data_IF_940423299718
#
_entry.id   IF_940423299718
#
_cell.length_a   1.000
_cell.length_b   1.000
_cell.length_c   1.000
_cell.angle_alpha   90.00
_cell.angle_beta   90.00
_cell.angle_gamma   90.00
#
_symmetry.space_group_name_H-M   'P 1'
#
loop_
_entity.id
_entity.type
_entity.pdbx_description
1 polymer ?
#
# COMPACT_ATOMS: atom_id res chain seq x y z
N UNK A 1 8.75 -24.77 13.17
CA UNK A 1 9.74 -24.44 12.53
C UNK A 1 10.22 -22.62 12.60
N UNK A 2 11.67 -22.21 13.50
CA UNK A 2 12.06 -21.16 13.62
C UNK A 2 12.67 -20.59 12.47
N UNK A 3 12.53 -19.10 11.13
CA UNK A 3 13.35 -19.20 10.68
C UNK A 3 14.45 -18.89 11.19
N UNK A 4 15.82 -19.45 10.03
CA UNK A 4 17.20 -18.65 10.62
C UNK A 4 17.49 -17.31 10.04
N UNK A 5 18.06 -16.60 11.09
CA UNK A 5 18.44 -15.17 10.95
C UNK A 5 18.25 -14.80 9.02
N UNK A 6 19.54 -15.86 8.87
CA UNK A 6 19.55 -15.02 6.78
C UNK A 6 17.94 -14.98 6.43
N UNK A 7 17.83 -16.36 6.29
CA UNK A 7 16.06 -16.15 6.02
C UNK A 7 15.41 -14.98 6.17
N UNK A 8 15.01 -14.74 7.65
CA UNK A 8 14.44 -13.68 7.96
C UNK A 8 15.00 -12.39 6.99
N UNK A 9 16.16 -11.67 6.69
CA UNK A 9 16.80 -10.66 6.43
C UNK A 9 16.19 -10.87 4.68
N UNK A 10 16.72 -12.07 3.80
CA UNK A 10 16.06 -12.18 2.56
C UNK A 10 14.68 -11.93 3.05
N UNK A 11 13.84 -12.16 3.70
CA UNK A 11 12.30 -11.75 3.43
C UNK A 11 12.12 -10.38 3.70
N UNK A 12 12.92 -9.81 4.41
CA UNK A 12 12.85 -8.59 4.71
C UNK A 12 13.33 -8.21 3.60
N UNK A 13 14.53 -7.92 3.04
CA UNK A 13 15.09 -7.68 1.55
C UNK A 13 13.68 -7.77 0.76
N UNK A 14 13.02 -8.83 0.34
CA UNK A 14 12.00 -8.92 -0.88
C UNK A 14 10.51 -8.20 -0.49
N UNK A 15 10.76 -8.35 0.84
CA UNK A 15 9.14 -7.11 1.17
C UNK A 15 9.79 -5.49 0.81
N UNK A 16 10.76 -5.04 1.16
CA UNK A 16 11.12 -3.69 0.50
C UNK A 16 11.13 -3.81 -1.05
N UNK A 17 11.65 -4.34 -1.63
CA UNK A 17 11.58 -4.97 -3.23
C UNK A 17 10.57 -4.54 -3.50
N UNK A 18 9.57 -5.42 -3.06
CA UNK A 18 7.73 -5.38 -3.41
C UNK A 18 6.94 -4.13 -2.84
N UNK A 19 7.86 -3.28 -1.98
CA UNK A 19 7.28 -1.72 -1.21
C UNK A 19 7.59 -0.88 -2.34
N UNK A 20 8.85 -1.07 -2.36
CA UNK A 20 9.30 0.10 -3.23
C UNK A 20 9.39 -0.15 -5.22
N UNK A 21 8.93 -0.96 -5.64
CA UNK A 21 8.84 -1.23 -7.26
C UNK A 21 8.17 0.53 -7.89
N UNK A 22 8.89 0.67 -8.45
CA UNK A 22 8.97 2.11 -9.02
C UNK A 22 8.21 2.13 -9.73
N UNK A 23 7.41 0.96 -10.70
CA UNK A 23 6.10 0.91 -11.25
C UNK A 23 4.99 1.44 -10.41
N UNK A 24 4.88 0.78 -9.07
CA UNK A 24 3.75 1.68 -8.41
C UNK A 24 3.68 3.08 -8.03
N UNK A 25 4.52 3.89 -8.65
CA UNK A 25 4.85 5.61 -8.53
C UNK A 25 4.25 5.65 -10.19
N UNK A 26 4.78 5.40 -11.39
CA UNK A 26 3.98 5.98 -12.44
C UNK A 26 2.26 4.92 -12.39
N UNK A 27 2.12 4.31 -12.02
CA UNK A 27 0.59 3.91 -11.68
C UNK A 27 -0.26 4.85 -10.75
N UNK A 28 0.51 4.90 -9.51
CA UNK A 28 0.11 6.16 -9.05
C UNK A 28 -0.23 7.42 -9.15
N UNK A 29 0.25 8.17 -10.01
CA UNK A 29 0.86 8.96 -10.81
C UNK A 29 -0.47 8.86 -12.17
N UNK A 30 -0.71 7.81 -13.00
CA UNK A 30 -1.92 7.53 -13.55
C UNK A 30 -3.28 6.97 -12.57
N UNK A 31 -3.60 7.11 -11.59
CA UNK A 31 -4.77 6.70 -11.32
C UNK A 31 -4.91 7.68 -10.18
N UNK A 32 -3.91 8.65 -9.48
CA UNK A 32 -4.25 9.96 -9.02
C UNK A 32 -4.62 11.31 -9.85
N UNK A 33 -4.28 11.12 -11.01
CA UNK A 33 -4.09 12.25 -11.86
C UNK A 33 -5.96 12.90 -12.26
N UNK A 34 -6.91 11.86 -12.37
CA UNK A 34 -8.18 12.28 -12.16
C UNK A 34 -9.04 13.26 -10.88
N UNK A 35 -7.43 13.19 -9.79
CA UNK A 35 -8.24 13.73 -8.35
C UNK A 35 -7.16 14.90 -8.07
N UNK A 36 -6.75 15.33 -9.21
CA UNK A 36 -5.54 16.44 -8.84
C UNK A 36 -6.38 18.15 -8.75
N UNK A 37 -7.54 18.25 -7.98
CA UNK A 37 -8.24 19.15 -8.30
C UNK A 37 -8.91 18.81 -6.71
N UNK A 38 -9.01 17.48 -5.86
CA UNK A 38 -9.71 16.84 -5.39
C UNK A 38 -9.05 17.18 -3.65
N UNK A 39 -9.97 16.96 -2.34
CA UNK A 39 -9.45 16.93 -1.49
C UNK A 39 -9.38 15.80 -0.36
N UNK A 40 -8.47 15.60 0.47
CA UNK A 40 -9.13 14.64 1.19
C UNK A 40 -8.23 13.03 0.72
N UNK A 41 -7.28 13.61 0.36
CA UNK A 41 -6.58 12.40 -0.20
C UNK A 41 -5.77 11.75 0.55
N UNK A 42 -5.12 10.51 0.45
CA UNK A 42 -3.93 9.45 1.73
C UNK A 42 -2.90 8.91 0.83
N UNK A 43 -2.20 9.05 0.36
CA UNK A 43 -0.79 7.89 -0.06
C UNK A 43 -0.33 7.30 1.07
N UNK A 44 -0.40 6.19 0.74
CA UNK A 44 0.37 5.34 2.37
C UNK A 44 1.32 4.82 1.11
N UNK A 45 2.72 5.03 1.78
CA UNK A 45 3.78 4.53 1.23
C UNK A 45 4.62 2.91 1.76
N UNK A 46 5.21 3.04 1.97
CA UNK A 46 5.92 1.57 2.38
C UNK A 46 7.37 2.70 3.17
N UNK A 47 7.76 1.78 3.85
CA UNK A 47 9.63 2.11 4.84
C UNK A 47 9.98 1.12 4.01
N UNK A 48 11.15 2.31 2.59
CA UNK A 48 11.90 2.08 1.85
C UNK A 48 13.27 1.05 3.29
N UNK A 49 13.74 1.46 4.09
CA UNK A 49 14.07 1.25 5.21
C UNK A 49 13.60 0.47 6.30
N UNK A 50 13.47 -0.99 6.18
CA UNK A 50 13.10 -1.48 7.34
C UNK A 50 13.81 -1.40 8.51
N UNK A 51 13.79 -1.47 9.22
CA UNK A 51 14.66 -0.84 10.49
C UNK A 51 15.65 0.29 10.62
N UNK A 52 15.23 1.52 10.81
CA UNK A 52 15.62 2.69 11.21
C UNK A 52 16.61 2.29 12.51
N UNK A 53 16.64 1.10 12.96
CA UNK A 53 17.33 0.51 14.50
C UNK A 53 18.51 0.08 14.24
N UNK A 54 18.97 -0.71 13.10
CA UNK A 54 19.63 -1.32 12.99
C UNK A 54 20.70 -1.21 11.99
N UNK A 55 20.68 0.17 11.04
CA UNK A 55 22.05 0.13 10.36
C UNK A 55 22.37 2.03 9.89
N UNK A 56 23.44 2.13 10.27
CA UNK A 56 23.62 3.61 10.17
C UNK A 56 23.67 4.60 9.09
N UNK A 57 22.82 5.60 8.93
CA UNK A 57 22.96 6.56 8.10
C UNK A 57 24.20 6.21 7.34
N UNK A 58 24.16 6.16 6.23
CA UNK A 58 25.14 5.98 5.36
C UNK A 58 24.67 5.11 4.08
N UNK A 59 23.70 6.02 3.38
CA UNK A 59 23.94 6.35 1.62
C UNK A 59 23.65 7.73 0.73
N UNK A 60 24.11 8.21 0.69
CA UNK A 60 23.61 9.61 0.36
C UNK A 60 22.97 9.57 -1.38
N UNK A 61 22.07 8.22 -1.54
CA UNK A 61 21.89 8.52 -3.17
C UNK A 61 20.22 7.16 -2.94
N UNK A 62 19.68 7.05 -1.72
CA UNK A 62 18.08 6.49 -2.12
C UNK A 62 17.39 7.30 -1.49
N UNK A 63 16.93 8.25 -2.71
CA UNK A 63 15.51 9.08 -2.69
C UNK A 63 14.61 8.21 -2.10
N UNK A 64 14.11 8.45 -0.84
CA UNK A 64 12.91 7.37 -0.36
C UNK A 64 11.27 7.08 -1.33
N UNK A 65 10.83 6.44 -1.43
CA UNK A 65 9.34 6.33 -1.90
C UNK A 65 8.41 7.22 -1.73
N UNK A 66 8.39 8.29 -0.25
CA UNK A 66 7.91 9.25 0.13
C UNK A 66 8.49 10.46 -0.75
N UNK A 67 9.66 10.84 -0.90
CA UNK A 67 10.22 11.35 -1.31
C UNK A 67 9.95 11.78 -3.06
N UNK A 68 9.82 10.78 -3.89
CA UNK A 68 9.38 10.79 -4.70
C UNK A 68 8.31 10.94 -5.31
N UNK A 69 7.00 9.99 -4.58
CA UNK A 69 5.65 10.66 -3.92
C UNK A 69 5.31 12.46 -4.18
N UNK A 70 5.63 12.52 -2.90
CA UNK A 70 5.52 13.75 -2.97
C UNK A 70 6.22 14.79 -3.70
N UNK A 71 7.37 14.63 -4.25
CA UNK A 71 7.82 15.57 -5.72
C UNK A 71 6.85 15.31 -6.50
N UNK A 72 6.55 13.85 -7.26
CA UNK A 72 5.38 13.26 -8.06
C UNK A 72 3.98 14.51 -7.81
N UNK A 73 3.40 14.22 -6.61
CA UNK A 73 2.40 14.78 -6.49
C UNK A 73 2.48 16.93 -6.08
N UNK A 74 3.55 17.02 -6.24
CA UNK A 74 3.53 18.79 -5.65
C UNK A 74 4.28 19.17 -7.34
N UNK A 75 5.52 18.66 -7.77
CA UNK A 75 6.13 19.58 -8.48
C UNK A 75 5.85 19.17 -10.25
N UNK A 76 5.28 17.75 -10.51
CA UNK A 76 4.70 17.52 -11.50
C UNK A 76 3.16 17.61 -11.68
N UNK A 77 2.08 17.65 -10.85
CA UNK A 77 0.91 17.54 -10.52
C UNK A 77 -0.06 18.66 -10.27
N UNK A 78 1.06 19.48 -9.21
CA UNK A 78 0.68 21.22 -9.33
C UNK A 78 0.18 21.16 -7.56
N UNK A 79 -0.18 19.56 -6.70
CA UNK A 79 -1.55 18.94 -5.91
C UNK A 79 -0.35 20.20 -4.18
N UNK A 80 -1.33 20.13 -3.45
CA UNK A 80 -0.75 20.85 -2.15
C UNK A 80 -0.21 19.67 -1.19
N UNK A 81 0.58 19.30 -0.59
CA UNK A 81 0.81 17.84 -0.10
C UNK A 81 1.58 18.21 1.56
N UNK A 82 1.35 17.52 1.80
CA UNK A 82 1.71 16.89 3.49
C UNK A 82 2.26 15.93 3.74
N UNK A 83 3.62 16.05 4.77
CA UNK A 83 4.03 14.78 5.00
C UNK A 83 3.41 14.34 6.01
N UNK A 84 3.33 13.21 6.40
CA UNK A 84 2.89 13.01 8.02
C UNK A 84 3.28 11.36 8.08
N UNK A 85 5.05 11.17 8.89
CA UNK A 85 5.19 10.14 9.40
C UNK A 85 5.93 10.81 10.61
N UNK A 86 6.66 9.48 11.10
CA UNK A 86 7.04 9.23 12.64
C UNK A 86 8.33 10.73 12.76
N UNK A 87 8.69 11.37 12.30
CA UNK A 87 9.69 12.47 12.23
C UNK A 87 8.80 13.45 12.81
N UNK A 88 7.71 13.79 12.21
CA UNK A 88 6.75 15.39 12.78
C UNK A 88 6.28 14.87 14.39
N UNK A 89 6.71 16.02 14.88
CA UNK A 89 5.81 15.89 16.43
C UNK A 89 4.75 16.03 16.86
N UNK A 90 4.37 15.38 17.96
CA UNK A 90 2.80 15.71 18.13
C UNK A 90 1.53 16.97 17.96
N UNK A 91 2.83 18.18 17.88
CA UNK A 91 1.98 19.63 17.92
C UNK A 91 2.27 19.96 16.03
N UNK A 92 3.02 19.43 15.87
CA UNK A 92 3.23 19.12 14.08
C UNK A 92 1.82 18.17 13.36
N UNK A 93 2.17 17.58 13.65
CA UNK A 93 0.89 16.18 13.42
C UNK A 93 -0.29 17.01 13.32
N UNK A 94 -0.93 17.49 14.46
CA UNK A 94 -2.45 18.40 14.93
C UNK A 94 -1.92 19.62 13.67
N UNK A 95 -1.15 20.15 13.76
CA UNK A 95 -1.72 21.41 12.30
C UNK A 95 -1.79 20.57 11.21
N UNK A 96 -0.82 19.97 10.86
CA UNK A 96 -1.11 19.05 9.76
C UNK A 96 -2.68 18.35 9.40
N UNK A 97 -3.12 17.60 10.34
CA UNK A 97 -4.53 17.36 10.61
C UNK A 97 -5.41 18.33 10.05
N UNK A 98 -4.83 19.84 11.12
CA UNK A 98 -6.43 20.63 11.06
C UNK A 98 -6.04 21.73 9.77
N UNK A 99 -4.94 21.81 8.70
CA UNK A 99 -5.03 22.05 7.51
C UNK A 99 -5.44 21.04 6.33
N UNK A 100 -5.47 19.59 7.07
CA UNK A 100 -5.81 18.47 5.57
C UNK A 100 -7.45 18.92 5.99
N UNK A 101 -7.78 18.42 7.49
CA UNK A 101 -9.30 18.27 7.39
C UNK A 101 -10.24 20.07 6.64
N UNK A 102 -9.59 20.84 6.48
CA UNK A 102 -10.10 22.31 5.86
C UNK A 102 -9.91 22.11 4.27
N UNK A 103 -8.99 21.41 3.87
CA UNK A 103 -8.68 20.69 2.34
C UNK A 103 -8.36 22.20 1.66
N UNK A 104 -7.84 23.23 2.32
CA UNK A 104 -7.82 24.44 1.39
C UNK A 104 -6.26 24.40 1.15
N UNK A 105 -5.73 24.26 2.54
CA UNK A 105 -4.01 24.64 2.83
C UNK A 105 -3.41 23.26 2.13
N UNK A 106 -4.07 21.58 2.27
CA UNK A 106 -3.46 20.43 2.17
C UNK A 106 -4.87 19.55 1.25
N UNK A 107 -4.56 18.92 0.47
CA UNK A 107 -5.22 18.16 -0.45
C UNK A 107 -4.43 16.89 -0.02
N UNK A 108 -3.32 16.50 -0.01
CA UNK A 108 -3.20 15.04 0.15
C UNK A 108 -2.30 14.86 0.77
N UNK A 109 -2.40 14.02 1.70
CA UNK A 109 -1.11 13.25 3.00
C UNK A 109 -0.50 12.81 2.54
N UNK A 110 0.82 12.09 2.45
CA UNK A 110 1.76 11.13 2.10
C UNK A 110 2.06 10.66 2.99
N UNK A 111 1.92 9.66 3.80
CA UNK A 111 2.65 8.49 4.88
C UNK A 111 2.74 7.85 4.88
N UNK A 112 4.02 7.27 5.79
CA UNK A 112 4.44 5.90 6.21
C UNK A 112 4.22 5.70 7.90
N UNK A 113 3.38 4.41 8.09
CA UNK A 113 3.20 3.70 9.03
C UNK A 113 1.97 4.37 9.98
N UNK A 114 1.60 5.54 9.69
CA UNK A 114 0.74 6.41 10.54
C UNK A 114 -0.38 5.92 10.74
N UNK A 115 -0.87 4.76 9.84
CA UNK A 115 -1.98 4.40 10.16
C UNK A 115 -2.08 3.18 11.09
N UNK A 116 -1.12 3.16 11.28
CA UNK A 116 -0.58 1.83 12.48
C UNK A 116 -0.50 2.08 13.91
N UNK A 117 -0.38 3.18 13.74
CA UNK A 117 0.13 3.78 15.45
C UNK A 117 -1.24 5.21 15.96
N UNK A 118 -2.39 4.85 16.19
CA UNK A 118 -3.36 5.55 17.09
C UNK A 118 -3.75 6.67 16.21
N UNK A 119 -3.46 7.17 14.75
CA UNK A 119 -3.82 8.34 14.06
C UNK A 119 -5.05 8.20 13.69
N UNK A 120 -5.48 8.95 14.09
CA UNK A 120 -7.26 9.48 14.00
C UNK A 120 -7.16 10.67 12.83
N UNK A 121 -7.71 10.33 10.99
CA UNK A 121 -8.14 11.18 10.09
C UNK A 121 -9.42 11.01 9.45
N UNK A 122 -10.46 11.02 10.16
CA UNK A 122 -11.72 10.33 9.49
C UNK A 122 -11.64 11.47 8.47
N UNK A 123 -11.36 12.05 7.96
CA UNK A 123 -11.55 13.39 7.09
C UNK A 123 -11.11 12.71 5.73
N UNK A 124 -10.29 11.77 5.64
CA UNK A 124 -9.89 11.15 4.51
C UNK A 124 -10.76 10.34 3.62
N UNK A 125 -11.22 10.70 2.35
CA UNK A 125 -12.03 10.18 1.45
C UNK A 125 -11.62 9.14 0.23
N UNK A 126 -10.41 9.51 -0.11
CA UNK A 126 -9.71 8.80 -1.22
C UNK A 126 -8.36 8.28 -0.56
N UNK A 127 -8.45 6.94 -0.58
CA UNK A 127 -6.61 6.43 0.24
C UNK A 127 -6.07 5.22 -1.20
N UNK A 128 -4.50 5.85 -1.88
CA UNK A 128 -4.15 4.94 -2.41
C UNK A 128 -3.07 4.61 -1.84
N UNK A 129 -2.82 2.90 -1.42
CA UNK A 129 -2.80 1.92 -0.82
C UNK A 129 -1.12 1.51 -1.28
N UNK A 130 0.08 2.32 -1.40
CA UNK A 130 1.07 1.36 -2.07
C UNK A 130 2.01 0.10 -1.82
N UNK A 131 2.10 0.58 -0.33
CA UNK A 131 2.37 -0.48 0.27
C UNK A 131 1.19 -1.22 1.68
N UNK A 132 1.07 -2.24 0.81
CA UNK A 132 0.21 -3.17 2.04
C UNK A 132 0.56 -4.62 2.71
N UNK A 133 0.28 -4.21 3.82
CA UNK A 133 0.89 -5.09 4.54
C UNK A 133 0.25 -6.84 4.15
N UNK A 134 0.77 -7.78 3.99
CA UNK A 134 0.03 -9.25 4.00
C UNK A 134 -0.26 -9.62 5.09
N UNK A 135 -0.18 -8.56 6.60
CA UNK A 135 -0.78 -8.82 7.99
C UNK A 135 -2.07 -8.83 7.64
N UNK A 136 -3.38 -9.39 7.59
CA UNK A 136 -4.87 -9.37 8.06
C UNK A 136 -4.62 -8.54 8.92
N UNK A 137 -4.38 -8.18 10.31
CA UNK A 137 -4.57 -7.41 11.49
C UNK A 137 -4.46 -5.56 10.96
N UNK A 138 -3.01 -5.77 10.03
CA UNK A 138 -2.76 -4.53 10.14
C UNK A 138 -3.55 -3.41 8.58
N UNK A 139 -3.62 -4.82 6.94
CA UNK A 139 -4.73 -3.71 6.68
C UNK A 139 -5.99 -4.13 7.31
N UNK A 140 -6.53 -4.57 7.69
CA UNK A 140 -8.37 -4.30 8.08
C UNK A 140 -7.84 -2.88 8.81
N UNK A 141 -7.16 -2.83 10.11
CA UNK A 141 -7.26 -1.59 10.81
C UNK A 141 -7.03 -0.25 9.68
N UNK A 142 -5.97 -1.01 8.53
CA UNK A 142 -5.72 0.96 7.44
C UNK A 142 -6.90 0.51 6.63
N UNK A 143 -7.59 0.45 6.45
CA UNK A 143 -9.00 -0.22 5.79
C UNK A 143 -9.73 0.64 7.03
N UNK A 144 -10.57 0.16 7.83
CA UNK A 144 -11.44 0.79 8.70
C UNK A 144 -10.78 1.96 9.61
N UNK A 145 -9.65 2.61 9.40
CA UNK A 145 -9.34 4.20 9.75
C UNK A 145 -9.93 4.94 8.31
N UNK A 146 -9.79 4.20 6.78
CA UNK A 146 -10.02 4.99 6.17
C UNK A 146 -11.46 4.85 5.87
N UNK A 147 -12.45 3.87 6.37
CA UNK A 147 -13.77 4.06 6.20
C UNK A 147 -14.62 4.66 7.48
N UNK A 148 -13.65 5.50 8.15
CA UNK A 148 -14.40 6.02 9.29
C UNK A 148 -15.51 7.07 9.08
N UNK A 149 -16.26 7.39 9.71
CA UNK A 149 -17.31 8.53 9.25
C UNK A 149 -17.11 9.66 9.40
N UNK A 150 -17.60 10.53 8.26
CA UNK A 150 -17.15 12.10 8.52
C UNK A 150 -18.29 12.90 7.96
N UNK A 151 -18.59 14.39 8.33
CA UNK A 151 -19.95 14.79 7.63
C UNK A 151 -19.37 15.02 6.06
N UNK A 152 -20.54 14.98 5.51
CA UNK A 152 -20.27 14.80 3.78
C UNK A 152 -19.65 13.67 2.78
N UNK A 153 -19.13 12.78 4.12
CA UNK A 153 -18.37 11.41 3.30
C UNK A 153 -19.69 10.13 3.60
N UNK A 154 -20.20 9.76 2.29
CA UNK A 154 -20.72 8.60 2.26
C UNK A 154 -20.45 7.32 2.74
N UNK A 155 -19.50 7.29 1.42
CA UNK A 155 -18.15 6.09 1.07
C UNK A 155 -16.90 6.86 1.02
N UNK A 156 -15.67 5.89 1.00
CA UNK A 156 -14.46 5.59 0.76
C UNK A 156 -14.05 5.30 -0.43
N UNK A 157 -13.04 6.04 -1.08
CA UNK A 157 -12.33 5.25 -1.95
C UNK A 157 -11.00 4.69 -1.77
N UNK A 158 -11.02 3.22 -2.20
CA UNK A 158 -9.55 2.63 -1.84
C UNK A 158 -8.40 1.86 -2.98
N UNK A 159 -7.84 2.93 -3.34
CA UNK A 159 -6.80 2.20 -4.71
C UNK A 159 -5.65 1.69 -3.85
N UNK A 160 -5.65 -0.36 -3.55
CA UNK A 160 -4.76 -1.10 -3.10
C UNK A 160 -4.15 -1.64 -4.54
N UNK A 161 -2.69 -0.79 -4.27
CA UNK A 161 -1.61 -1.16 -5.24
C UNK A 161 -1.15 -3.03 -4.77
N UNK A 162 -1.49 -4.14 -5.49
CA UNK A 162 -1.10 -4.99 -5.59
C UNK A 162 0.33 -5.21 -6.66
N UNK A 163 1.62 -5.92 -6.19
CA UNK A 163 2.75 -6.12 -6.59
C UNK A 163 2.71 -7.89 -7.42
N UNK A 164 3.13 -7.86 -8.43
CA UNK A 164 2.86 -8.94 -8.88
C UNK A 164 4.47 -9.32 -9.05
N UNK A 165 4.85 -10.43 -8.96
CA UNK A 165 6.46 -10.81 -9.03
C UNK A 165 6.80 -10.77 -10.66
N UNK A 166 6.35 -11.17 -11.77
CA UNK A 166 6.20 -11.34 -13.35
C UNK A 166 5.32 -10.67 -13.89
N UNK A 167 5.44 -9.94 -15.03
CA UNK A 167 3.88 -9.96 -15.71
C UNK A 167 3.25 -10.97 -16.34
N UNK A 168 1.98 -10.82 -16.23
CA UNK A 168 1.13 -12.39 -16.21
C UNK A 168 1.29 -12.90 -17.56
N UNK A 169 2.33 -12.50 -18.72
CA UNK A 169 2.48 -12.78 -19.69
C UNK A 169 3.79 -14.19 -19.58
N UNK A 170 4.15 -13.43 -18.98
CA UNK A 170 5.44 -13.88 -18.45
C UNK A 170 5.83 -15.24 -17.69
N UNK A 171 4.40 -15.75 -17.21
CA UNK A 171 3.78 -16.71 -16.50
C UNK A 171 4.77 -18.03 -16.79
N UNK A 172 4.32 -18.42 -17.46
CA UNK A 172 4.77 -20.13 -17.95
C UNK A 172 6.36 -20.00 -18.85
N UNK A 173 6.73 -19.07 -18.83
CA UNK A 173 8.00 -19.04 -19.25
C UNK A 173 8.97 -19.29 -18.00
N UNK A 174 8.66 -19.26 -16.59
CA UNK A 174 9.10 -19.42 -15.71
C UNK A 174 9.83 -20.87 -15.00
N UNK A 175 10.78 -20.80 -14.50
CA UNK A 175 11.13 -22.65 -13.99
C UNK A 175 10.27 -22.72 -13.17
N UNK A 176 9.91 -23.90 -12.79
CA UNK A 176 9.24 -24.29 -11.36
C UNK A 176 9.21 -23.79 -10.14
N UNK A 177 10.60 -24.09 -9.71
CA UNK A 177 10.71 -23.28 -8.30
C UNK A 177 10.48 -22.25 -8.19
N UNK A 178 10.90 -21.42 -9.50
CA UNK A 178 10.45 -20.06 -9.20
C UNK A 178 8.66 -19.71 -9.81
N UNK A 179 8.40 -20.23 -10.23
CA UNK A 179 6.76 -20.39 -9.73
C UNK A 179 6.38 -21.29 -8.73
N UNK A 180 6.47 -21.69 -7.93
CA UNK A 180 6.06 -21.87 -6.72
C UNK A 180 6.14 -20.86 -5.39
N UNK A 181 7.74 -20.09 -6.01
CA UNK A 181 7.70 -19.24 -4.98
C UNK A 181 7.09 -17.61 -5.09
N UNK A 182 6.60 -17.54 -6.41
CA UNK A 182 5.81 -16.91 -6.85
C UNK A 182 4.69 -16.82 -6.58
N UNK A 183 3.86 -17.73 -6.67
CA UNK A 183 2.85 -18.11 -6.32
C UNK A 183 1.86 -17.90 -4.76
N UNK A 184 3.40 -18.20 -4.26
CA UNK A 184 2.96 -17.70 -2.65
C UNK A 184 3.06 -16.34 -2.32
N UNK A 185 3.59 -15.22 -3.06
CA UNK A 185 3.57 -14.18 -3.28
C UNK A 185 1.99 -13.79 -3.36
N UNK A 186 1.49 -14.39 -4.89
CA UNK A 186 0.57 -13.71 -5.45
C UNK A 186 -1.04 -14.53 -5.02
N UNK A 187 -0.62 -15.44 -3.78
CA UNK A 187 -2.05 -16.19 -2.96
C UNK A 187 -2.05 -14.95 -1.95
N UNK A 188 -1.07 -14.25 -1.55
CA UNK A 188 -1.05 -13.60 -0.52
C UNK A 188 -2.37 -12.18 -1.10
N UNK A 189 -1.60 -11.92 -1.74
CA UNK A 189 -1.88 -10.53 -2.59
C UNK A 189 -3.72 -11.32 -3.14
N UNK A 190 -3.98 -12.22 -3.40
CA UNK A 190 -5.69 -12.67 -3.85
C UNK A 190 -6.35 -12.59 -2.21
N UNK A 191 -5.91 -13.08 -1.25
CA UNK A 191 -6.23 -12.98 -0.08
C UNK A 191 -6.91 -11.75 0.26
N UNK A 192 -5.83 -10.94 -0.09
CA UNK A 192 -6.36 -8.89 0.52
C UNK A 192 -6.97 -8.62 -0.60
N UNK A 193 -7.00 -8.64 -1.74
CA UNK A 193 -8.36 -8.64 -2.48
C UNK A 193 -9.71 -9.01 -2.20
N UNK A 194 -9.34 -10.50 -2.04
CA UNK A 194 -10.92 -10.64 -1.56
C UNK A 194 -11.48 -10.16 -0.75
N UNK A 195 -10.92 -9.57 0.78
CA UNK A 195 -10.88 -9.40 1.90
C UNK A 195 -11.75 -7.84 1.73
N UNK A 196 -10.85 -7.35 0.45
CA UNK A 196 -11.62 -5.67 0.50
C UNK A 196 -12.64 -5.46 -0.85
N UNK A 197 -12.79 -6.70 -1.22
CA UNK A 197 -13.97 -6.87 -2.62
C UNK A 197 -15.31 -7.22 -1.53
N UNK A 198 -15.10 -8.08 -0.69
CA UNK A 198 -16.45 -8.26 0.58
C UNK A 198 -17.22 -6.85 0.83
N UNK A 199 -16.29 -6.08 1.48
CA UNK A 199 -16.98 -5.31 1.78
C UNK A 199 -17.07 -4.13 0.64
N UNK A 200 -16.50 -4.09 -0.70
CA UNK A 200 -17.02 -2.91 -1.62
C UNK A 200 -18.55 -2.34 -2.33
N UNK A 201 -18.83 -1.91 -2.83
CA UNK A 201 -19.69 -1.28 -3.30
C UNK A 201 -19.73 -2.30 -5.18
N UNK A 202 -18.07 -2.40 -5.41
CA UNK A 202 -18.14 -2.64 -6.58
C UNK A 202 -17.15 -4.40 -6.91
N UNK A 203 -17.50 -4.97 -6.37
CA UNK A 203 -16.58 -6.54 -5.63
C UNK A 203 -16.32 -7.52 -7.02
N UNK A 204 -17.23 -6.20 -8.26
CA UNK A 204 -16.82 -7.49 -9.33
C UNK A 204 -15.49 -7.28 -10.43
N UNK A 205 -15.60 -6.27 -10.22
CA UNK A 205 -13.93 -5.68 -10.62
C UNK A 205 -12.74 -6.38 -10.31
N UNK A 206 -12.94 -6.65 -8.72
CA UNK A 206 -12.00 -7.09 -7.83
C UNK A 206 -12.36 -8.50 -8.50
N UNK A 207 -13.46 -8.89 -8.65
CA UNK A 207 -13.83 -10.56 -9.01
C UNK A 207 -12.40 -10.90 -10.28
N UNK A 208 -13.04 -10.26 -11.36
CA UNK A 208 -12.26 -10.16 -12.61
C UNK A 208 -10.74 -10.18 -12.64
N UNK A 209 -10.12 -9.63 -11.55
CA UNK A 209 -8.58 -9.76 -11.49
C UNK A 209 -8.21 -10.57 -10.42
N UNK A 210 -8.69 -11.35 -9.71
CA UNK A 210 -8.71 -12.38 -8.82
C UNK A 210 -8.39 -13.59 -10.08
N UNK A 211 -10.14 -13.79 -10.84
CA UNK A 211 -9.97 -14.86 -11.27
C UNK A 211 -8.60 -14.40 -12.54
N UNK A 212 -8.36 -13.68 -13.43
CA UNK A 212 -7.44 -13.59 -14.00
C UNK A 212 -6.06 -14.41 -13.35
N UNK A 213 -5.88 -13.81 -12.37
CA UNK A 213 -4.32 -13.95 -11.58
C UNK A 213 -4.20 -15.64 -11.06
N UNK A 214 -5.77 -16.33 -10.86
CA UNK A 214 -5.61 -17.56 -10.24
C UNK A 214 -5.53 -18.77 -11.58
N UNK A 215 -5.77 -17.52 -12.84
CA UNK A 215 -5.56 -18.49 -13.83
C UNK A 215 -4.19 -18.73 -14.68
N UNK A 216 -3.57 -17.43 -14.39
CA UNK A 216 -2.13 -17.16 -15.00
C UNK A 216 -1.51 -17.67 -13.74
N UNK A 217 -1.42 -17.85 -12.82
CA UNK A 217 -0.48 -18.15 -11.84
C UNK A 217 -0.93 -19.83 -11.26
N UNK A 218 -1.87 -20.43 -11.86
CA UNK A 218 -2.83 -21.81 -11.86
C UNK A 218 -2.72 -22.24 -10.12
N UNK A 219 -3.41 -20.92 -9.57
CA UNK A 219 -3.86 -21.29 -8.10
C UNK A 219 -5.24 -21.49 -7.78
N UNK A 220 -5.45 -22.43 -6.99
CA UNK A 220 -7.05 -23.12 -6.44
C UNK A 220 -7.50 -22.68 -5.42
N UNK A 221 -8.48 -22.41 -5.46
CA UNK A 221 -9.22 -22.35 -3.93
C UNK A 221 -8.72 -23.34 -2.66
N UNK A 222 -8.04 -24.62 -3.27
CA UNK A 222 -7.98 -25.17 -1.79
C UNK A 222 -6.41 -24.49 -1.86
N UNK A 223 -5.30 -23.90 -2.99
CA UNK A 223 -3.91 -23.35 -2.26
C UNK A 223 -4.23 -21.58 -1.77
N UNK A 224 -5.79 -21.28 -1.68
CA UNK A 224 -6.05 -20.31 -0.48
C UNK A 224 -6.38 -20.76 0.70
N UNK A 225 -7.12 -21.39 0.81
CA UNK A 225 -7.60 -21.98 2.11
C UNK A 225 -6.53 -22.83 3.24
N UNK A 226 -5.40 -23.12 2.96
CA UNK A 226 -4.17 -23.57 3.23
C UNK A 226 -3.37 -22.50 4.21
N UNK A 227 -3.56 -21.36 3.72
CA UNK A 227 -2.84 -20.21 4.58
C UNK A 227 -3.35 -19.18 5.59
N UNK A 228 -5.02 -19.54 5.69
CA UNK A 228 -5.47 -19.08 6.27
C UNK A 228 -5.45 -20.00 8.44
N UNK A 229 -5.59 -21.05 8.09
CA UNK A 229 -4.88 -21.68 9.36
C UNK A 229 -3.40 -21.66 10.03
N UNK A 230 -2.98 -20.28 9.17
CA UNK A 230 -1.41 -19.95 9.46
C UNK A 230 -1.11 -18.12 9.93
N UNK A 231 -2.54 -18.04 10.41
CA UNK A 231 -2.36 -16.62 10.56
C UNK A 231 -2.99 -16.57 12.47
#
# INVERSE_FOLDING_TARGET
>A
LTLTESAKTLLIERSRIVAGAESKIDKLEHEIKPYKDKNHMLVYCGTTSANADMFEENSDTEISQIDCVCKMLGEKLGMRVGRFTSKETEKEREVIKEKFADGKMLQTLVAIKCLDEGVNIPSIKTAFILASSTNPKEYIQRRGRVLRKYPGKEYAEIYDFITLPCDTDDVDSLQDKTLNSTKGLVKKEIIRMMDFSEISENPSKAYEIILKLKTEFNITDNDLKGDEDAI
#
